data_IF_708817383567
#
_entry.id   IF_708817383567
#
_cell.length_a   1.000
_cell.length_b   1.000
_cell.length_c   1.000
_cell.angle_alpha   90.00
_cell.angle_beta   90.00
_cell.angle_gamma   90.00
#
_symmetry.space_group_name_H-M   'P 1'
#
loop_
_entity.id
_entity.type
_entity.pdbx_description
1 polymer ?
#
# COMPACT_ATOMS: atom_id res chain seq x y z
N UNK A 1 -10.00 -1.21 -33.53
CA UNK A 1 -10.70 -0.56 -31.92
C UNK A 1 -11.43 -2.53 -31.11
N UNK A 2 -12.99 -2.41 -31.72
CA UNK A 2 -13.44 -3.73 -30.84
C UNK A 2 -12.15 -4.78 -30.38
N UNK A 3 -11.11 -5.27 -31.73
CA UNK A 3 -10.81 -6.40 -31.37
C UNK A 3 -9.59 -6.00 -30.05
N UNK A 4 -8.67 -4.84 -30.30
CA UNK A 4 -8.14 -4.06 -29.42
C UNK A 4 -8.81 -4.16 -28.13
N UNK A 5 -9.58 -3.49 -27.43
CA UNK A 5 -10.51 -3.80 -26.44
C UNK A 5 -10.69 -5.35 -26.15
N UNK A 6 -11.22 -6.17 -27.07
CA UNK A 6 -11.71 -7.43 -26.55
C UNK A 6 -10.21 -8.26 -26.07
N UNK A 7 -8.96 -7.79 -26.92
CA UNK A 7 -7.78 -8.82 -26.68
C UNK A 7 -7.26 -8.32 -25.37
N UNK A 8 -7.26 -6.91 -25.07
CA UNK A 8 -6.90 -6.26 -23.52
C UNK A 8 -7.56 -6.55 -22.11
N UNK A 9 -8.71 -6.71 -22.75
CA UNK A 9 -10.02 -6.78 -21.43
C UNK A 9 -9.55 -8.84 -21.22
N UNK A 10 -9.78 -9.49 -22.29
CA UNK A 10 -8.88 -10.91 -21.89
C UNK A 10 -7.97 -11.33 -20.99
N UNK A 11 -7.02 -10.50 -21.03
CA UNK A 11 -5.71 -10.46 -20.34
C UNK A 11 -6.30 -10.09 -18.62
N UNK A 12 -7.31 -9.73 -18.75
CA UNK A 12 -7.52 -8.92 -17.03
C UNK A 12 -8.20 -10.20 -16.12
N UNK A 13 -8.71 -11.64 -17.08
CA UNK A 13 -9.22 -12.88 -16.70
C UNK A 13 -8.48 -13.96 -16.79
N UNK A 14 -7.13 -13.91 -17.82
CA UNK A 14 -6.00 -15.31 -17.86
C UNK A 14 -4.65 -15.10 -17.35
N UNK A 15 -4.61 -15.04 -15.56
CA UNK A 15 -3.40 -15.14 -15.27
C UNK A 15 -2.10 -15.96 -16.40
N UNK A 16 -1.31 -15.43 -16.04
CA UNK A 16 0.15 -15.96 -17.33
C UNK A 16 0.89 -17.36 -15.82
N UNK A 17 1.30 -18.41 -16.82
CA UNK A 17 1.65 -19.50 -15.72
C UNK A 17 2.89 -19.20 -15.03
N UNK A 18 3.57 -17.91 -14.92
CA UNK A 18 5.03 -17.85 -14.50
C UNK A 18 4.68 -16.90 -12.83
N UNK A 19 3.49 -16.81 -12.99
CA UNK A 19 2.87 -15.77 -11.93
C UNK A 19 2.92 -16.82 -10.39
N UNK A 20 2.68 -15.88 -9.55
CA UNK A 20 2.35 -16.65 -8.44
C UNK A 20 0.85 -16.35 -7.89
N UNK A 21 -0.14 -17.14 -7.96
CA UNK A 21 -1.55 -16.58 -7.50
C UNK A 21 -1.82 -15.88 -6.37
N UNK A 22 -1.16 -16.36 -5.12
CA UNK A 22 -1.28 -15.75 -3.83
C UNK A 22 -1.23 -14.44 -3.58
N UNK A 23 0.32 -14.24 -4.67
CA UNK A 23 1.18 -12.43 -4.66
C UNK A 23 -0.77 -11.26 -5.23
N UNK A 24 -0.90 -12.39 -6.52
CA UNK A 24 -2.41 -12.00 -6.59
C UNK A 24 -3.68 -11.15 -5.59
N UNK A 25 -3.48 -12.21 -4.98
CA UNK A 25 -4.50 -12.18 -3.88
C UNK A 25 -3.97 -10.72 -2.98
N UNK A 26 -2.96 -10.97 -2.22
CA UNK A 26 -2.76 -9.92 -1.25
C UNK A 26 -2.56 -8.71 -1.80
N UNK A 27 -2.13 -8.34 -3.14
CA UNK A 27 -2.28 -7.27 -3.96
C UNK A 27 -3.87 -7.06 -4.04
N UNK A 28 -4.79 -7.41 -4.12
CA UNK A 28 -6.20 -7.30 -4.22
C UNK A 28 -7.12 -7.12 -2.84
N UNK A 29 -6.56 -7.68 -1.58
CA UNK A 29 -7.09 -6.99 -0.25
C UNK A 29 -6.22 -6.32 0.33
N UNK A 30 -4.72 -5.60 -0.55
CA UNK A 30 -4.48 -4.12 0.03
C UNK A 30 -5.29 -3.18 -0.73
N UNK A 31 -5.28 -3.42 -1.98
CA UNK A 31 -6.26 -2.20 -2.51
C UNK A 31 -7.53 -1.51 -2.40
N UNK A 32 -8.09 -3.07 -1.63
CA UNK A 32 -9.44 -3.10 -1.20
C UNK A 32 -9.51 -2.09 0.20
N UNK A 33 -8.44 -2.48 0.92
CA UNK A 33 -8.37 -1.54 2.56
C UNK A 33 -8.11 -0.60 2.46
N UNK A 34 -7.16 0.10 1.01
CA UNK A 34 -6.20 1.49 1.14
C UNK A 34 -7.76 2.01 0.47
N UNK A 35 -8.89 1.80 -0.79
CA UNK A 35 -9.48 2.27 -0.58
C UNK A 35 -10.88 2.36 0.13
N UNK A 36 -11.23 1.25 0.93
CA UNK A 36 -12.02 1.21 2.13
C UNK A 36 -11.49 2.06 2.83
N UNK A 37 -10.68 2.99 3.25
CA UNK A 37 -10.09 3.81 4.04
C UNK A 37 -10.51 4.85 3.80
N UNK A 38 -9.99 5.56 2.48
CA UNK A 38 -10.01 6.31 1.89
C UNK A 38 -11.91 6.70 1.53
N UNK A 39 -12.68 5.47 1.05
CA UNK A 39 -14.23 5.64 1.31
C UNK A 39 -14.14 6.25 2.85
N UNK A 40 -13.96 6.18 4.00
CA UNK A 40 -14.29 6.50 5.04
C UNK A 40 -13.75 7.74 5.75
N UNK A 41 -12.58 7.80 4.88
CA UNK A 41 -12.13 9.64 5.30
C UNK A 41 -12.60 10.67 4.24
N UNK A 42 -12.94 10.43 2.57
CA UNK A 42 -13.53 11.08 2.19
C UNK A 42 -14.90 11.85 1.79
N UNK A 43 -15.76 10.74 2.50
CA UNK A 43 -17.09 11.26 2.94
C UNK A 43 -17.04 11.85 4.00
N UNK A 44 -16.34 11.74 5.19
CA UNK A 44 -16.61 12.20 5.82
C UNK A 44 -15.65 13.22 6.37
N UNK A 45 -14.36 14.08 5.76
CA UNK A 45 -13.70 14.76 5.45
C UNK A 45 -14.10 16.00 4.58
N UNK A 46 -13.05 16.59 3.97
CA UNK A 46 -13.32 17.88 3.05
C UNK A 46 -14.43 18.28 1.74
N UNK A 47 -14.85 16.75 1.53
CA UNK A 47 -15.98 16.65 1.08
C UNK A 47 -17.61 16.91 1.80
N UNK A 48 -17.76 16.24 2.77
CA UNK A 48 -18.80 16.50 3.62
C UNK A 48 -18.62 17.60 4.23
N UNK A 49 -18.19 18.59 3.97
CA UNK A 49 -18.44 19.80 4.79
C UNK A 49 -19.17 20.82 3.57
N UNK A 50 -19.47 20.31 2.45
CA UNK A 50 -20.56 20.35 1.30
C UNK A 50 -22.11 19.97 1.99
N UNK A 51 -22.19 19.10 2.90
CA UNK A 51 -23.16 18.74 3.23
C UNK A 51 -23.43 19.59 4.24
N UNK A 52 -23.80 21.02 4.22
CA UNK A 52 -24.54 21.62 5.81
C UNK A 52 -25.46 21.20 6.19
N UNK A 53 -26.23 20.03 6.18
CA UNK A 53 -27.40 19.46 7.20
C UNK A 53 -27.23 18.41 8.42
N UNK A 54 -25.99 17.81 8.18
CA UNK A 54 -25.40 16.71 8.62
C UNK A 54 -24.55 16.79 9.09
N UNK A 55 -24.63 16.68 10.91
CA UNK A 55 -23.29 16.31 11.73
C UNK A 55 -22.22 15.36 11.53
N UNK A 56 -21.30 15.47 10.87
CA UNK A 56 -20.38 14.56 9.78
C UNK A 56 -19.47 13.87 11.12
N UNK A 57 -19.41 14.70 12.43
CA UNK A 57 -18.96 14.18 13.67
C UNK A 57 -19.48 12.84 14.15
N UNK A 58 -21.03 13.35 14.89
CA UNK A 58 -21.30 12.46 15.53
C UNK A 58 -21.64 11.11 14.25
N UNK A 59 -22.15 11.26 13.03
CA UNK A 59 -21.98 9.82 12.16
C UNK A 59 -20.66 9.51 11.51
N UNK A 60 -19.16 10.41 11.50
CA UNK A 60 -17.91 9.23 11.69
C UNK A 60 -18.24 8.15 12.48
N UNK A 61 -18.18 8.16 13.97
CA UNK A 61 -18.25 7.34 15.21
C UNK A 61 -19.25 6.27 14.26
N UNK A 62 -20.33 6.45 13.75
CA UNK A 62 -21.47 5.18 13.59
C UNK A 62 -20.41 4.16 12.79
N UNK A 63 -20.08 4.94 11.48
CA UNK A 63 -19.56 3.87 10.29
C UNK A 63 -17.90 3.58 11.27
N UNK A 64 -17.22 3.94 11.51
CA UNK A 64 -16.04 3.43 12.25
C UNK A 64 -16.81 2.37 13.10
N UNK A 65 -17.14 2.91 14.10
CA UNK A 65 -17.88 1.52 14.90
C UNK A 65 -17.98 0.77 14.28
N UNK A 66 -18.96 0.37 13.08
CA UNK A 66 -19.52 -0.43 12.32
C UNK A 66 -18.53 -1.57 12.09
N UNK A 67 -18.99 -3.02 12.28
CA UNK A 67 -18.20 -4.56 12.06
C UNK A 67 -17.11 -4.25 10.81
N UNK A 68 -17.63 -3.68 9.73
CA UNK A 68 -16.98 -3.74 8.48
C UNK A 68 -16.22 -2.36 8.56
N UNK A 69 -16.70 -1.10 9.41
CA UNK A 69 -16.16 0.07 9.39
C UNK A 69 -14.81 -0.19 10.37
N UNK A 70 -15.08 -0.88 11.13
CA UNK A 70 -13.34 -0.77 12.10
C UNK A 70 -12.42 -1.59 11.41
N UNK A 71 -12.50 -2.49 10.51
CA UNK A 71 -11.87 -3.08 9.80
C UNK A 71 -10.78 -1.83 8.35
N UNK A 72 -11.62 -1.39 7.90
CA UNK A 72 -11.47 -0.80 6.78
C UNK A 72 -10.81 0.62 7.33
N UNK A 73 -10.92 1.52 8.54
CA UNK A 73 -10.67 2.27 9.59
C UNK A 73 -9.16 1.86 9.21
N UNK A 74 -9.00 0.81 9.50
CA UNK A 74 -7.51 -0.07 9.31
C UNK A 74 -6.23 -0.24 8.27
N UNK A 75 -7.31 0.55 7.10
CA UNK A 75 -7.22 0.14 5.75
C UNK A 75 -5.69 0.60 5.42
N UNK A 76 -4.72 1.28 6.47
CA UNK A 76 -3.49 1.54 6.04
C UNK A 76 -2.48 1.06 6.47
N UNK A 77 -2.88 -0.72 6.93
CA UNK A 77 -2.19 -1.71 6.75
C UNK A 77 -2.56 -2.65 4.90
N UNK A 78 -3.16 -2.12 4.13
CA UNK A 78 -2.83 -1.97 2.87
C UNK A 78 -2.13 -1.68 2.48
N UNK A 79 -1.41 -0.45 2.38
CA UNK A 79 -0.17 0.04 2.25
C UNK A 79 1.18 -0.75 2.61
N UNK A 80 0.70 -1.33 3.93
CA UNK A 80 1.93 -1.93 4.63
C UNK A 80 2.30 -3.52 3.50
N UNK A 81 0.78 -4.18 3.66
CA UNK A 81 0.84 -5.49 2.37
C UNK A 81 1.55 -4.67 1.34
N UNK A 82 1.04 -4.13 0.82
CA UNK A 82 1.81 -3.43 -1.16
C UNK A 82 3.41 -3.02 -0.49
N UNK A 83 4.09 -2.41 0.13
CA UNK A 83 5.20 -2.36 0.82
C UNK A 83 5.78 -3.78 0.74
N UNK A 84 5.28 -4.88 1.59
CA UNK A 84 5.86 -6.02 1.75
C UNK A 84 5.76 -6.69 0.36
N UNK A 85 4.93 -6.71 -0.40
CA UNK A 85 5.04 -7.24 -1.76
C UNK A 85 5.85 -6.42 -2.63
N UNK A 86 5.97 -5.35 -2.52
CA UNK A 86 6.74 -4.67 -3.86
C UNK A 86 8.22 -4.73 -3.33
N UNK A 87 8.66 -4.73 -2.05
CA UNK A 87 9.55 -4.91 -1.59
C UNK A 87 9.86 -6.34 -1.93
N UNK A 88 9.44 -7.95 -2.06
CA UNK A 88 9.16 -9.31 -2.18
C UNK A 88 9.39 -8.91 -3.79
N UNK A 89 9.17 -8.28 -4.62
CA UNK A 89 8.81 -8.13 -6.38
C UNK A 89 10.00 -7.50 -6.54
N UNK A 90 10.55 -6.61 -6.16
CA UNK A 90 11.90 -6.01 -6.21
C UNK A 90 12.87 -6.85 -6.06
N UNK A 91 12.95 -7.32 -4.54
CA UNK A 91 14.27 -8.31 -4.32
C UNK A 91 14.26 -8.99 -4.86
N UNK A 92 13.04 -10.21 -5.43
CA UNK A 92 13.07 -11.11 -6.46
C UNK A 92 13.58 -11.02 -7.78
N UNK A 93 13.57 -9.93 -8.17
CA UNK A 93 14.15 -9.45 -9.67
C UNK A 93 15.87 -9.02 -9.28
N UNK A 94 15.78 -8.73 -8.19
CA UNK A 94 17.43 -7.94 -7.94
C UNK A 94 18.31 -9.35 -8.02
N UNK A 95 17.96 -10.37 -6.95
CA UNK A 95 18.43 -11.38 -6.24
C UNK A 95 18.73 -12.65 -7.41
N UNK A 96 17.74 -12.68 -8.11
CA UNK A 96 17.61 -13.65 -9.77
C UNK A 96 19.01 -13.27 -10.35
N UNK A 97 19.06 -12.24 -10.87
CA UNK A 97 20.01 -11.56 -11.51
C UNK A 97 21.07 -11.90 -10.63
N UNK A 98 21.86 -11.06 -9.34
CA UNK A 98 22.68 -11.22 -8.95
C UNK A 98 23.09 -12.58 -8.04
N UNK A 99 22.63 -13.69 -8.11
CA UNK A 99 22.62 -15.05 -7.93
C UNK A 99 23.01 -15.52 -8.99
N UNK A 100 22.97 -15.41 -10.01
CA UNK A 100 23.19 -15.62 -11.83
C UNK A 100 24.33 -14.87 -12.32
N UNK A 101 24.79 -13.97 -11.72
CA UNK A 101 25.82 -13.08 -12.67
C UNK A 101 26.60 -11.83 -11.96
N UNK A 102 26.52 -11.93 -10.56
CA UNK A 102 27.02 -11.57 -9.39
C UNK A 102 27.23 -9.94 -9.75
N UNK A 103 26.58 -10.02 -10.79
CA UNK A 103 26.26 -8.27 -11.29
C UNK A 103 24.67 -7.33 -11.12
N UNK A 104 24.65 -6.44 -11.36
CA UNK A 104 23.24 -5.82 -11.33
C UNK A 104 23.31 -4.87 -13.19
N UNK A 105 22.47 -5.21 -13.89
CA UNK A 105 22.71 -3.99 -14.89
C UNK A 105 21.51 -3.02 -14.54
N UNK A 106 22.13 -2.20 -14.04
CA UNK A 106 21.16 -1.37 -13.42
C UNK A 106 20.48 -0.31 -14.31
N UNK A 107 21.10 0.16 -15.82
CA UNK A 107 20.16 0.37 -16.79
C UNK A 107 19.13 0.15 -17.09
N UNK A 108 19.21 -1.40 -17.19
CA UNK A 108 17.96 -2.43 -18.01
C UNK A 108 16.88 -2.31 -16.59
N UNK A 109 17.15 -2.69 -15.32
CA UNK A 109 16.14 -2.68 -14.37
C UNK A 109 15.67 -1.48 -13.74
N UNK A 110 16.74 0.23 -14.25
CA UNK A 110 15.72 1.21 -14.32
C UNK A 110 14.91 1.43 -15.11
N UNK A 111 15.21 1.30 -16.47
CA UNK A 111 14.89 1.61 -17.96
C UNK A 111 13.05 0.80 -17.87
N UNK A 112 13.37 -0.42 -17.32
CA UNK A 112 12.20 -1.65 -17.94
C UNK A 112 10.98 -1.35 -16.79
N UNK A 113 11.60 -0.10 -15.56
CA UNK A 113 10.38 0.13 -14.27
C UNK A 113 9.66 1.11 -14.73
N UNK A 114 10.89 2.30 -15.53
CA UNK A 114 9.88 3.51 -15.88
C UNK A 114 9.09 3.51 -16.86
N UNK A 115 9.34 2.71 -18.13
CA UNK A 115 8.56 2.21 -19.10
C UNK A 115 7.04 1.77 -18.46
N UNK A 116 7.31 0.78 -17.49
CA UNK A 116 5.94 -0.14 -16.67
C UNK A 116 4.96 1.63 -16.08
N UNK A 117 5.54 2.33 -15.36
CA UNK A 117 4.92 3.07 -14.14
C UNK A 117 4.33 4.51 -15.25
N UNK A 118 5.38 4.98 -15.28
CA UNK A 118 5.73 6.61 -15.35
C UNK A 118 4.21 6.33 -16.46
N UNK A 119 3.91 5.93 -17.59
CA UNK A 119 3.18 6.48 -18.49
C UNK A 119 1.72 6.81 -18.15
N UNK A 120 1.01 5.68 -16.87
CA UNK A 120 -0.17 6.04 -16.31
C UNK A 120 0.26 7.19 -15.03
N UNK A 121 0.88 7.16 -14.36
CA UNK A 121 1.59 7.90 -13.64
C UNK A 121 1.15 9.57 -13.79
N UNK A 122 2.13 9.97 -14.83
CA UNK A 122 2.05 11.27 -15.85
C UNK A 122 0.99 10.94 -16.23
N UNK A 123 -0.01 10.95 -16.87
CA UNK A 123 -1.32 10.15 -17.51
C UNK A 123 -2.27 11.40 -16.16
N UNK A 124 -2.44 10.42 -15.09
CA UNK A 124 -3.44 10.67 -13.78
C UNK A 124 -2.86 11.90 -13.45
N UNK A 125 -1.53 12.52 -13.35
CA UNK A 125 -1.43 13.48 -12.87
C UNK A 125 -1.70 14.62 -13.54
N UNK A 126 -1.13 14.81 -14.90
CA UNK A 126 -1.83 15.73 -16.07
C UNK A 126 -3.52 15.77 -15.93
N UNK A 127 -4.26 14.91 -16.36
CA UNK A 127 -5.20 15.34 -16.23
C UNK A 127 -5.99 15.30 -15.11
N UNK A 128 -5.57 14.76 -13.34
CA UNK A 128 -6.11 15.11 -12.48
C UNK A 128 -5.91 16.87 -12.10
N UNK A 129 -4.59 17.26 -12.60
CA UNK A 129 -4.33 18.72 -12.40
C UNK A 129 -5.55 19.62 -13.27
N UNK A 130 -5.49 19.28 -14.67
CA UNK A 130 -6.72 19.89 -15.22
C UNK A 130 -8.18 19.83 -15.11
N UNK A 131 -8.46 18.62 -14.45
CA UNK A 131 -9.79 18.17 -13.82
C UNK A 131 -10.07 19.03 -13.15
N UNK A 132 -9.04 19.26 -12.01
CA UNK A 132 -9.57 19.94 -11.06
C UNK A 132 -9.00 21.86 -11.25
N UNK A 133 -8.58 22.07 -12.31
CA UNK A 133 -8.36 23.62 -12.70
C UNK A 133 -9.60 23.74 -13.18
N UNK A 134 -10.06 22.75 -14.58
CA UNK A 134 -11.67 23.34 -15.06
C UNK A 134 -12.70 22.98 -14.12
N UNK A 135 -12.99 22.43 -12.85
CA UNK A 135 -13.99 21.74 -12.53
C UNK A 135 -14.23 22.08 -10.76
N UNK A 136 -13.13 22.16 -10.59
CA UNK A 136 -12.91 22.19 -8.64
C UNK A 136 -11.14 22.70 -8.38
N UNK A 137 -11.83 24.25 -9.22
CA UNK A 137 -10.45 25.07 -8.86
C UNK A 137 -10.04 25.09 -7.09
N UNK A 138 -10.67 25.14 -6.35
CA UNK A 138 -10.50 24.67 -4.72
C UNK A 138 -9.54 23.21 -4.28
N UNK A 139 -9.44 22.76 -5.07
CA UNK A 139 -8.80 21.33 -4.68
C UNK A 139 -6.78 21.55 -5.06
N UNK A 140 -7.09 22.19 -5.78
CA UNK A 140 -5.78 23.03 -6.32
C UNK A 140 -5.57 24.41 -6.06
N UNK A 141 -6.12 24.85 -5.17
CA UNK A 141 -5.99 26.20 -4.27
C UNK A 141 -5.05 26.53 -3.19
N UNK A 142 -3.79 27.15 -3.51
CA UNK A 142 -2.56 27.20 -2.88
C UNK A 142 -1.44 26.37 -3.43
N UNK A 143 -1.87 25.56 -4.63
CA UNK A 143 -0.94 24.80 -5.06
C UNK A 143 0.16 25.53 -5.84
N UNK A 144 1.37 25.11 -6.17
CA UNK A 144 1.97 26.53 -7.24
C UNK A 144 2.77 24.92 -7.99
N UNK A 145 3.56 25.65 -8.78
CA UNK A 145 4.57 24.81 -9.48
C UNK A 145 4.99 24.01 -9.06
N UNK A 146 5.50 24.65 -7.98
CA UNK A 146 6.94 23.34 -6.92
C UNK A 146 6.30 22.11 -6.21
N UNK A 147 5.14 22.74 -5.59
CA UNK A 147 4.00 21.58 -5.45
C UNK A 147 3.78 20.30 -5.79
N UNK A 148 3.39 20.93 -7.29
CA UNK A 148 3.13 19.90 -8.47
C UNK A 148 4.12 19.30 -8.78
N UNK A 149 5.40 19.67 -8.90
CA UNK A 149 6.67 19.26 -9.44
C UNK A 149 7.17 18.35 -8.44
N UNK A 150 7.09 19.00 -7.06
CA UNK A 150 7.51 17.16 -6.26
C UNK A 150 7.15 16.32 -6.28
N UNK A 151 5.64 15.99 -7.38
CA UNK A 151 5.01 14.46 -7.89
C UNK A 151 5.38 14.11 -9.01
N UNK A 152 5.98 15.27 -9.47
CA UNK A 152 6.84 14.41 -10.97
C UNK A 152 8.26 14.12 -10.63
N UNK A 153 8.63 14.25 -9.87
CA UNK A 153 10.02 13.78 -9.09
C UNK A 153 9.88 12.89 -8.09
N UNK A 154 8.68 12.32 -7.15
CA UNK A 154 8.26 11.51 -6.51
C UNK A 154 9.22 12.38 -4.91
N UNK A 155 8.85 13.57 -4.90
CA UNK A 155 9.35 14.13 -3.37
C UNK A 155 8.15 14.39 -2.90
N UNK A 156 6.94 14.38 -3.47
CA UNK A 156 5.69 14.82 -2.90
C UNK A 156 5.56 14.92 -1.00
N UNK A 157 5.68 12.99 -0.80
CA UNK A 157 5.66 12.69 0.28
C UNK A 157 6.78 13.37 1.38
N UNK A 158 7.73 14.44 1.10
CA UNK A 158 8.64 15.40 1.99
C UNK A 158 7.99 16.79 2.18
N UNK A 159 6.94 17.01 1.52
CA UNK A 159 6.32 18.42 1.75
C UNK A 159 5.10 17.88 3.45
N UNK A 160 4.87 18.95 3.51
CA UNK A 160 4.02 19.12 4.67
C UNK A 160 2.42 18.32 4.57
N UNK A 161 1.91 17.85 4.91
CA UNK A 161 0.97 17.36 3.75
C UNK A 161 -0.32 17.95 3.96
N UNK A 162 -0.40 19.30 4.06
CA UNK A 162 -1.74 20.49 3.70
C UNK A 162 -0.81 20.78 2.54
N UNK A 163 0.40 20.97 1.95
CA UNK A 163 1.01 21.59 0.94
C UNK A 163 0.90 20.72 -0.67
N UNK A 164 0.78 19.11 -0.21
CA UNK A 164 1.13 18.15 -1.15
C UNK A 164 0.22 17.96 -1.95
N UNK A 165 0.05 18.16 -3.16
CA UNK A 165 -0.28 17.84 -4.82
C UNK A 165 -0.49 16.71 -4.48
N UNK A 166 -1.77 15.68 -4.69
CA UNK A 166 -1.73 14.52 -5.04
C UNK A 166 -1.59 13.79 -3.82
N UNK A 167 -1.73 14.12 -2.40
CA UNK A 167 -0.92 13.72 -1.30
C UNK A 167 -0.82 12.00 -1.61
N UNK A 168 -2.11 11.55 -1.88
CA UNK A 168 -2.51 10.06 -1.62
C UNK A 168 -1.19 9.37 -2.26
N UNK A 169 -0.49 9.58 -3.14
CA UNK A 169 0.80 9.81 -4.01
C UNK A 169 1.62 9.14 -2.91
N UNK A 170 1.79 9.74 -2.22
CA UNK A 170 3.33 10.06 -1.00
C UNK A 170 3.59 8.11 -1.00
N UNK A 171 3.28 7.13 -1.05
CA UNK A 171 3.19 5.72 -0.83
C UNK A 171 4.53 5.18 -2.11
N UNK A 172 3.99 5.70 -3.07
CA UNK A 172 4.35 5.63 -4.80
C UNK A 172 5.83 6.63 -4.66
N UNK A 173 5.19 7.73 -4.03
CA UNK A 173 7.18 8.49 -3.87
C UNK A 173 8.21 7.53 -2.94
N UNK A 174 7.83 7.00 -1.59
CA UNK A 174 8.42 6.27 -0.98
C UNK A 174 8.84 4.98 -1.80
N UNK A 175 8.59 4.37 -2.79
CA UNK A 175 8.60 3.10 -3.51
C UNK A 175 9.59 3.67 -4.13
N UNK A 176 9.28 4.88 -5.09
CA UNK A 176 10.15 4.98 -5.97
C UNK A 176 12.00 5.49 -5.50
N UNK A 177 11.42 5.76 -4.43
CA UNK A 177 13.17 6.28 -3.56
C UNK A 177 13.68 4.90 -3.57
N UNK A 178 12.69 4.10 -2.45
CA UNK A 178 13.17 3.01 -2.58
C UNK A 178 13.96 2.39 -3.42
N UNK A 179 13.64 1.91 -4.68
CA UNK A 179 13.80 1.15 -5.96
C UNK A 179 14.96 1.94 -6.20
N UNK A 180 15.23 3.21 -6.28
CA UNK A 180 16.64 3.96 -6.61
C UNK A 180 17.52 3.70 -5.14
N UNK A 181 17.58 3.46 -4.25
CA UNK A 181 18.27 2.96 -3.24
C UNK A 181 18.67 1.73 -2.93
N UNK A 182 17.76 0.72 -3.47
CA UNK A 182 17.78 -0.52 -3.10
C UNK A 182 18.91 -1.15 -3.86
N UNK A 183 18.70 -1.24 -5.01
CA UNK A 183 20.86 -1.85 -6.05
C UNK A 183 21.07 -1.83 -5.55
N UNK A 184 21.65 -0.50 -5.16
CA UNK A 184 22.97 0.05 -4.69
C UNK A 184 23.33 -0.69 -3.08
N UNK A 185 22.02 -0.77 -2.24
CA UNK A 185 22.15 -1.01 -0.86
C UNK A 185 22.63 -2.78 -0.90
N UNK A 186 21.63 -3.01 -2.24
CA UNK A 186 22.14 -4.75 -2.15
C UNK A 186 23.69 -5.22 -2.55
N UNK A 187 24.04 -4.32 -3.88
CA UNK A 187 25.50 -4.33 -3.98
C UNK A 187 26.37 -4.02 -2.98
N UNK A 188 26.02 -3.32 -2.36
CA UNK A 188 26.81 -3.02 -0.96
C UNK A 188 26.78 -4.21 0.05
N UNK A 189 25.72 -4.39 0.28
CA UNK A 189 25.50 -6.16 0.91
C UNK A 189 26.36 -6.98 0.49
N UNK A 190 26.01 -6.96 -0.61
CA UNK A 190 27.02 -8.31 -1.49
C UNK A 190 28.76 -8.22 -0.88
N UNK A 191 28.83 -7.13 -1.31
CA UNK A 191 30.59 -6.38 -1.52
C UNK A 191 30.82 -6.93 -0.41
N UNK A 192 30.23 -6.24 1.34
CA UNK A 192 30.50 -6.65 2.32
C UNK A 192 30.25 -7.78 2.94
N UNK A 193 29.17 -8.31 2.99
CA UNK A 193 29.26 -9.57 3.44
C UNK A 193 29.14 -10.56 2.72
N UNK A 194 29.99 -11.41 2.80
CA UNK A 194 30.46 -12.42 2.17
C UNK A 194 30.02 -13.71 2.45
N UNK A 195 29.72 -14.04 3.61
CA UNK A 195 29.03 -15.54 3.68
C UNK A 195 27.39 -15.38 3.72
N UNK A 196 26.72 -16.08 3.89
CA UNK A 196 25.28 -16.08 4.13
C UNK A 196 25.09 -15.93 5.27
N UNK A 197 25.11 -16.02 6.49
CA UNK A 197 25.13 -15.64 7.50
C UNK A 197 25.65 -13.97 7.79
N UNK A 198 26.29 -13.34 7.25
CA UNK A 198 26.77 -11.99 7.32
C UNK A 198 25.66 -10.87 6.41
N UNK A 199 24.82 -11.71 5.35
CA UNK A 199 24.09 -10.87 4.92
C UNK A 199 22.52 -11.06 5.25
N UNK A 200 22.37 -12.12 6.26
CA UNK A 200 20.94 -12.30 7.09
C UNK A 200 21.46 -11.25 8.27
N UNK A 201 22.37 -11.68 8.69
CA UNK A 201 22.81 -10.45 9.64
C UNK A 201 22.63 -9.17 9.20
N UNK A 202 23.14 -8.14 7.87
CA UNK A 202 23.15 -6.94 7.51
C UNK A 202 21.91 -6.97 7.54
N UNK A 203 20.57 -7.66 7.02
CA UNK A 203 19.20 -7.53 6.53
C UNK A 203 18.54 -7.33 7.95
N UNK A 204 19.41 -7.98 9.44
CA UNK A 204 18.60 -7.77 10.60
C UNK A 204 18.72 -6.50 11.46
N UNK A 205 19.81 -5.89 10.96
CA UNK A 205 20.82 -4.84 11.17
C UNK A 205 20.25 -4.13 10.93
N UNK A 206 19.59 -3.45 9.61
CA UNK A 206 19.10 -2.82 8.53
C UNK A 206 17.42 -2.59 9.02
N UNK A 207 17.05 -3.73 9.42
CA UNK A 207 15.08 -3.45 9.52
C UNK A 207 15.57 -2.75 11.32
N UNK A 208 16.45 -3.32 12.12
CA UNK A 208 16.78 -3.12 13.40
C UNK A 208 17.08 -1.32 13.94
N UNK A 209 18.18 -1.03 12.72
CA UNK A 209 18.57 0.39 12.29
C UNK A 209 17.51 1.21 11.91
N UNK A 210 16.55 0.63 10.91
CA UNK A 210 15.14 1.79 10.93
C UNK A 210 14.22 1.79 11.85
N UNK A 211 13.87 1.02 12.95
CA UNK A 211 13.25 0.12 14.15
C UNK A 211 13.26 1.28 15.42
N UNK A 212 15.29 1.90 15.37
CA UNK A 212 16.03 2.72 16.30
C UNK A 212 15.76 3.94 15.87
N UNK A 213 15.57 4.62 14.40
CA UNK A 213 15.77 5.78 13.31
C UNK A 213 13.82 6.10 13.68
N UNK A 214 12.85 4.98 13.44
CA UNK A 214 11.60 4.70 14.07
C UNK A 214 11.20 5.75 15.23
N UNK A 215 12.03 4.69 16.16
CA UNK A 215 12.02 5.27 17.57
C UNK A 215 12.50 6.43 18.36
N UNK A 216 13.43 6.62 17.77
CA UNK A 216 14.41 8.47 17.86
C UNK A 216 12.80 9.48 17.35
N UNK A 217 12.54 9.14 16.32
CA UNK A 217 11.33 10.03 15.81
C UNK A 217 9.82 9.98 16.32
N UNK A 218 9.49 8.69 16.48
CA UNK A 218 8.74 9.41 18.14
C UNK A 218 8.56 9.99 18.91
N UNK A 219 10.31 9.92 20.02
CA UNK A 219 10.37 10.02 21.05
C UNK A 219 10.43 11.69 20.68
N UNK A 220 11.58 12.17 19.38
CA UNK A 220 12.08 13.51 19.55
C UNK A 220 10.72 14.24 19.32
N UNK A 221 9.99 14.18 18.28
CA UNK A 221 8.36 14.62 17.77
C UNK A 221 7.58 14.50 19.00
N UNK A 222 8.29 14.03 20.38
CA UNK A 222 6.79 13.94 21.39
C UNK A 222 5.59 13.14 21.11
N UNK A 223 5.54 12.20 20.12
CA UNK A 223 4.32 12.04 19.32
C UNK A 223 3.61 10.69 20.85
N UNK A 224 2.90 11.53 21.32
CA UNK A 224 2.01 10.81 22.30
C UNK A 224 0.59 11.07 22.08
N UNK A 225 -0.09 10.18 21.58
CA UNK A 225 -1.71 9.78 20.93
C UNK A 225 -2.30 10.19 21.74
N UNK A 226 -3.81 10.44 21.05
CA UNK A 226 -4.64 10.12 21.38
C UNK A 226 -5.03 9.67 19.26
N UNK A 227 -5.05 8.07 19.66
CA UNK A 227 -5.16 7.40 17.64
C UNK A 227 -6.38 7.94 17.78
N UNK A 228 -6.61 8.60 16.45
CA UNK A 228 -6.75 8.24 15.39
C UNK A 228 -5.83 8.81 14.24
N UNK A 229 -5.12 7.61 13.86
CA UNK A 229 -4.05 7.79 12.52
C UNK A 229 -4.51 8.18 11.56
N UNK A 230 -5.94 8.84 11.15
CA UNK A 230 -6.10 8.81 10.29
C UNK A 230 -7.90 9.35 10.33
N UNK A 231 -8.37 10.30 11.21
CA UNK A 231 -8.78 11.58 11.33
C UNK A 231 -8.18 12.79 11.39
N UNK A 232 -8.30 13.12 10.05
CA UNK A 232 -7.13 14.40 9.40
C UNK A 232 -8.29 15.32 9.81
N UNK A 233 -9.67 15.87 10.18
CA UNK A 233 -10.05 16.60 10.97
C UNK A 233 -9.61 16.86 12.57
N UNK A 234 -8.51 15.57 13.06
CA UNK A 234 -8.20 16.24 14.21
C UNK A 234 -6.54 16.90 13.90
N UNK A 235 -6.00 18.06 14.59
CA UNK A 235 -5.18 18.59 14.14
C UNK A 235 -3.82 18.06 14.26
N UNK A 236 -4.15 17.02 15.74
CA UNK A 236 -3.05 16.74 16.71
C UNK A 236 -2.41 15.38 15.82
N UNK A 237 -3.26 14.90 14.67
CA UNK A 237 -3.33 13.83 13.79
C UNK A 237 -1.70 14.34 12.87
N UNK A 238 -1.90 15.52 12.22
CA UNK A 238 -1.15 15.72 11.14
C UNK A 238 0.26 15.71 11.60
N UNK A 239 0.94 16.06 12.69
CA UNK A 239 2.47 15.48 13.39
C UNK A 239 2.79 14.38 13.14
N UNK A 240 2.03 13.63 13.08
CA UNK A 240 2.32 11.91 12.68
C UNK A 240 2.29 11.88 11.08
N UNK A 241 1.57 12.02 10.31
CA UNK A 241 2.26 12.25 8.87
C UNK A 241 2.89 12.67 8.84
N UNK A 242 3.25 13.91 8.63
CA UNK A 242 4.68 14.64 8.48
C UNK A 242 6.05 14.25 9.22
N UNK A 243 5.92 13.34 10.38
CA UNK A 243 6.94 13.33 11.22
C UNK A 243 7.22 11.38 10.24
N UNK A 244 6.45 10.88 10.66
CA UNK A 244 5.88 9.22 10.93
C UNK A 244 6.02 8.41 9.46
N UNK A 245 4.50 9.04 9.22
CA UNK A 245 3.79 7.92 8.18
C UNK A 245 3.92 8.16 6.52
N UNK A 246 4.39 9.81 6.03
CA UNK A 246 4.84 9.93 4.89
C UNK A 246 5.86 9.65 4.38
N UNK A 247 7.04 9.35 5.72
CA UNK A 247 8.53 9.37 5.80
C UNK A 247 9.15 8.32 5.24
N UNK A 248 9.98 8.56 4.25
CA UNK A 248 11.00 7.46 3.61
C UNK A 248 11.87 6.34 4.98
N UNK A 249 12.76 7.33 5.67
CA UNK A 249 13.14 6.51 6.80
C UNK A 249 12.40 6.42 8.26
N UNK A 250 11.38 6.12 8.27
CA UNK A 250 10.27 5.86 9.29
C UNK A 250 9.29 4.45 8.54
N UNK A 251 9.24 4.38 7.12
CA UNK A 251 8.45 3.82 6.44
C UNK A 251 9.55 2.47 5.22
N UNK A 252 10.86 2.63 4.82
CA UNK A 252 11.51 1.57 4.23
C UNK A 252 11.24 0.68 5.01
N UNK A 253 11.21 0.48 6.12
CA UNK A 253 11.33 -1.29 6.91
C UNK A 253 10.27 -2.39 6.05
N UNK A 254 9.12 -1.87 5.84
CA UNK A 254 8.03 -2.83 5.41
C UNK A 254 8.57 -3.11 3.90
N UNK A 255 9.03 -2.17 3.12
CA UNK A 255 9.95 -2.57 1.92
C UNK A 255 11.37 -3.89 2.36
N UNK A 256 12.06 -3.27 3.09
CA UNK A 256 13.14 -4.08 3.27
C UNK A 256 13.01 -5.39 4.01
N UNK A 257 11.68 -5.48 4.96
CA UNK A 257 11.20 -6.72 5.64
C UNK A 257 10.68 -7.52 4.14
N UNK A 258 10.13 -6.81 3.04
CA UNK A 258 9.50 -7.88 1.74
C UNK A 258 11.11 -8.08 0.68
N UNK A 259 12.09 -7.39 0.80
CA UNK A 259 13.13 -7.68 0.14
C UNK A 259 13.90 -8.84 1.11
N UNK A 260 13.91 -9.22 2.17
CA UNK A 260 14.70 -9.56 3.11
C UNK A 260 13.55 -11.34 2.74
N UNK A 261 12.25 -11.11 2.57
CA UNK A 261 11.71 -12.50 2.59
C UNK A 261 11.95 -12.78 1.29
N UNK A 262 12.09 -12.00 0.62
CA UNK A 262 12.53 -12.55 -1.31
C UNK A 262 13.77 -13.08 -1.27
N UNK A 263 15.12 -12.57 -0.51
CA UNK A 263 16.41 -13.18 -0.54
C UNK A 263 16.20 -14.80 0.56
N UNK A 264 14.89 -14.78 1.41
CA UNK A 264 15.01 -15.82 2.09
C UNK A 264 14.56 -16.60 0.53
N UNK A 265 12.86 -16.47 0.47
CA UNK A 265 12.33 -17.32 -0.61
C UNK A 265 13.71 -17.89 -1.59
N UNK A 266 14.17 -16.94 -1.95
CA UNK A 266 15.17 -17.85 -3.23
C UNK A 266 16.74 -17.92 -3.17
N UNK A 267 17.08 -17.87 -1.71
CA UNK A 267 18.62 -18.12 -1.36
C UNK A 267 17.98 -19.60 -0.68
N UNK A 268 17.12 -19.94 0.35
CA UNK A 268 16.91 -20.85 1.22
C UNK A 268 15.40 -21.48 0.46
N UNK A 269 14.87 -21.85 -0.07
CA UNK A 269 13.85 -22.23 -0.48
C UNK A 269 13.82 -23.60 -0.42
N UNK A 270 14.57 -24.37 -0.51
CA UNK A 270 14.57 -25.64 0.01
C UNK A 270 14.29 -26.22 1.21
N UNK A 271 15.21 -25.16 2.16
CA UNK A 271 15.06 -25.00 3.48
C UNK A 271 13.43 -24.75 3.79
N UNK A 272 13.35 -23.47 3.39
CA UNK A 272 12.35 -23.32 3.88
C UNK A 272 10.75 -24.16 3.93
N UNK A 273 10.63 -25.18 2.67
CA UNK A 273 9.80 -26.00 2.05
C UNK A 273 10.22 -27.21 2.82
N UNK A 274 10.72 -27.61 3.52
CA UNK A 274 11.10 -28.44 4.88
C UNK A 274 10.17 -28.06 6.39
N UNK A 275 10.83 -26.76 6.17
CA UNK A 275 10.59 -26.11 7.38
C UNK A 275 8.93 -25.67 7.53
N UNK A 276 8.51 -25.57 6.38
CA UNK A 276 6.98 -25.12 6.26
C UNK A 276 5.98 -26.09 6.45
N UNK A 277 6.69 -27.28 6.86
CA UNK A 277 5.65 -28.44 7.47
C UNK A 277 6.12 -28.20 9.21
N UNK A 278 7.02 -27.73 9.40
CA UNK A 278 7.29 -27.83 11.17
C UNK A 278 5.97 -27.45 11.80
N UNK A 279 5.81 -28.25 13.12
CA UNK A 279 4.29 -27.81 13.93
C UNK A 279 4.85 -26.67 14.41
N UNK A 280 6.34 -26.17 14.66
CA UNK A 280 6.39 -24.99 15.03
C UNK A 280 6.40 -23.92 14.06
N UNK A 281 6.68 -23.82 12.46
CA UNK A 281 6.30 -22.71 11.60
C UNK A 281 4.92 -22.62 11.34
N UNK A 282 4.04 -23.63 11.65
CA UNK A 282 3.11 -23.55 11.27
C UNK A 282 2.23 -22.81 12.57
N UNK A 283 2.92 -22.94 13.65
CA UNK A 283 2.70 -22.55 14.50
C UNK A 283 2.68 -20.74 14.63
N UNK A 284 3.41 -20.18 14.21
CA UNK A 284 4.16 -18.59 14.10
C UNK A 284 3.54 -18.48 12.82
N UNK A 285 3.06 -19.49 11.95
CA UNK A 285 1.96 -18.44 10.56
C UNK A 285 0.39 -18.24 11.33
N UNK A 286 0.35 -19.56 12.44
CA UNK A 286 -1.18 -19.05 12.80
C UNK A 286 -0.96 -17.79 14.10
N UNK A 287 -0.37 -17.79 14.37
CA UNK A 287 0.29 -16.37 15.34
C UNK A 287 0.38 -14.97 14.93
N UNK A 288 0.79 -15.37 13.30
CA UNK A 288 0.88 -14.22 12.75
C UNK A 288 -0.05 -13.93 12.12
N UNK A 289 -0.88 -14.56 11.52
CA UNK A 289 -2.59 -14.44 11.17
C UNK A 289 -3.07 -13.51 12.46
N UNK A 290 -2.79 -14.33 13.36
CA UNK A 290 -4.22 -14.07 14.59
C UNK A 290 -3.40 -12.15 15.26
N UNK A 291 -2.20 -12.04 15.21
CA UNK A 291 -1.33 -10.27 15.38
C UNK A 291 -2.08 -9.41 14.36
N UNK A 292 -2.07 -9.98 12.95
CA UNK A 292 -2.61 -9.78 11.44
C UNK A 292 -4.19 -9.03 12.56
N UNK A 293 -4.57 -10.08 12.21
CA UNK A 293 -6.25 -9.60 12.81
C UNK A 293 -6.71 -8.99 14.20
N UNK A 294 -5.40 -9.07 14.98
CA UNK A 294 -5.77 -8.37 16.15
C UNK A 294 -5.46 -6.72 15.53
N UNK A 295 -4.50 -6.53 14.81
CA UNK A 295 -4.14 -5.73 14.62
C UNK A 295 -4.99 -4.43 13.45
N UNK A 296 -5.71 -5.10 12.72
CA UNK A 296 -6.95 -4.92 11.88
C UNK A 296 -8.39 -5.01 12.45
N UNK A 297 -8.69 -5.27 13.48
CA UNK A 297 -9.76 -5.66 14.18
C UNK A 297 -9.66 -4.33 15.37
N UNK A 298 -8.67 -4.00 15.61
CA UNK A 298 -8.23 -3.21 16.91
C UNK A 298 -9.04 -3.96 18.36
N UNK A 299 -8.55 -5.24 18.29
CA UNK A 299 -9.44 -5.79 19.47
C UNK A 299 -9.18 -5.84 20.53
N UNK A 300 -8.56 -4.96 20.91
CA UNK A 300 -8.41 -4.16 22.43
C UNK A 300 -9.87 -3.12 22.34
N UNK A 301 -10.33 -2.55 21.89
CA UNK A 301 -11.76 -1.67 21.27
C UNK A 301 -12.90 -2.69 21.28
N UNK A 302 -12.76 -4.37 21.15
CA UNK A 302 -14.20 -4.65 21.19
C UNK A 302 -14.03 -5.26 23.18
N UNK A 303 -12.87 -4.99 23.58
CA UNK A 303 -13.37 -5.42 25.06
C UNK A 303 -14.21 -4.48 26.33
N UNK A 304 -13.62 -2.80 25.58
CA UNK A 304 -14.11 -2.14 27.07
C UNK A 304 -14.93 -1.06 26.41
N UNK A 305 -15.22 -0.90 24.78
CA UNK A 305 -16.47 0.08 24.90
C UNK A 305 -16.29 1.58 25.29
N UNK A 306 -14.87 2.54 25.06
CA UNK A 306 -15.38 3.39 25.24
C UNK A 306 -15.14 4.31 23.75
N UNK A 307 -15.41 5.30 23.67
CA UNK A 307 -15.36 5.92 22.12
C UNK A 307 -13.45 6.07 21.57
N UNK A 308 -13.29 6.23 20.09
CA UNK A 308 -12.43 5.68 19.96
C UNK A 308 -11.19 6.80 20.00
N UNK A 309 -11.54 7.95 20.93
CA UNK A 309 -10.24 8.68 21.10
C UNK A 309 -9.45 8.08 22.47
N UNK A 310 -10.13 7.42 23.77
CA UNK A 310 -10.04 7.64 24.94
C UNK A 310 -9.25 6.55 25.16
N UNK A 311 -9.23 5.30 24.85
CA UNK A 311 -8.33 4.35 25.69
C UNK A 311 -7.03 4.22 25.14
N UNK A 312 -6.57 4.74 23.72
CA UNK A 312 -5.08 4.86 23.74
C UNK A 312 -4.61 5.88 24.39
N UNK A 313 -5.10 6.80 24.88
CA UNK A 313 -4.70 8.42 25.82
C UNK A 313 -4.19 7.74 26.94
N UNK A 314 -5.38 6.73 27.28
CA UNK A 314 -5.30 5.92 28.78
C UNK A 314 -4.21 5.23 29.09
N UNK A 315 -3.44 4.95 27.78
CA UNK A 315 -2.46 3.67 28.32
C UNK A 315 -1.33 5.01 28.55
N UNK A 316 -0.17 4.05 29.30
CA UNK A 316 0.60 5.01 29.91
C UNK A 316 2.18 4.82 28.69
N UNK A 317 2.76 6.41 28.56
CA UNK A 317 3.86 6.83 27.30
C UNK A 317 4.04 6.20 26.63
N UNK A 318 4.91 5.30 27.53
CA UNK A 318 5.96 4.12 26.80
C UNK A 318 5.34 2.95 26.10
N UNK A 319 3.94 2.72 26.82
CA UNK A 319 2.97 1.89 25.85
C UNK A 319 2.58 2.18 24.40
N UNK A 320 1.96 3.92 24.45
CA UNK A 320 1.77 4.64 23.06
C UNK A 320 3.04 4.52 22.23
N UNK A 321 4.28 4.72 23.26
CA UNK A 321 5.68 5.24 21.84
C UNK A 321 5.70 3.45 21.36
N UNK A 322 6.05 2.69 22.39
CA UNK A 322 6.31 1.26 21.60
C UNK A 322 5.15 0.59 20.58
N UNK A 323 4.15 0.87 20.88
CA UNK A 323 3.36 0.55 19.77
C UNK A 323 2.90 1.71 18.62
N UNK A 324 3.56 2.87 18.36
CA UNK A 324 3.72 3.96 17.63
C UNK A 324 4.94 3.38 16.17
N UNK A 325 6.49 2.71 17.33
CA UNK A 325 7.21 2.02 17.04
C UNK A 325 6.92 1.03 16.39
N UNK A 326 6.23 -0.26 17.07
CA UNK A 326 6.71 -1.05 16.23
C UNK A 326 5.21 -2.03 15.42
N UNK A 327 3.51 -1.45 15.49
CA UNK A 327 2.46 -1.50 15.14
C UNK A 327 3.06 -2.40 13.34
N UNK A 328 3.39 -1.48 12.83
CA UNK A 328 3.70 -1.48 11.39
C UNK A 328 4.39 -2.37 10.67
N UNK A 329 5.67 -2.60 11.75
CA UNK A 329 6.88 -3.56 11.30
C UNK A 329 6.56 -5.00 11.33
N UNK A 330 5.95 -4.71 12.59
CA UNK A 330 5.18 -6.04 13.15
C UNK A 330 3.88 -6.61 12.29
N UNK A 331 3.14 -6.06 11.89
CA UNK A 331 2.30 -6.40 10.21
C UNK A 331 2.85 -6.43 9.48
N UNK A 332 3.91 -6.04 8.93
CA UNK A 332 4.81 -6.27 7.48
C UNK A 332 5.58 -7.35 8.03
N UNK A 333 6.28 -7.65 8.98
CA UNK A 333 6.64 -9.21 9.88
C UNK A 333 5.58 -10.17 9.40
N UNK A 334 4.79 -9.80 10.29
CA UNK A 334 3.23 -11.25 10.04
C UNK A 334 2.98 -11.40 8.11
N UNK A 335 2.89 -10.34 7.63
CA UNK A 335 2.88 -10.73 6.17
C UNK A 335 3.82 -11.35 5.56
N UNK A 336 5.15 -11.28 5.95
CA UNK A 336 6.52 -11.63 5.12
C UNK A 336 6.31 -13.51 5.99
N UNK A 337 5.60 -13.55 6.51
CA UNK A 337 6.02 -14.98 7.37
C UNK A 337 4.69 -15.55 6.59
N UNK A 338 3.50 -14.88 6.91
CA UNK A 338 2.67 -15.94 6.32
C UNK A 338 2.98 -16.43 4.63
N UNK A 339 3.34 -15.06 4.06
CA UNK A 339 3.62 -15.09 2.48
C UNK A 339 4.71 -16.35 1.84
N UNK A 340 5.39 -16.28 2.93
CA UNK A 340 6.95 -17.27 2.83
C UNK A 340 5.99 -18.66 3.22
N UNK A 341 5.15 -18.74 3.92
CA UNK A 341 4.69 -20.03 4.25
C UNK A 341 3.59 -20.76 3.34
N UNK A 342 2.87 -19.47 2.89
CA UNK A 342 2.29 -19.78 1.38
C UNK A 342 2.76 -20.25 -0.04
N UNK A 343 3.87 -19.45 0.13
CA UNK A 343 4.38 -19.49 -1.16
C UNK A 343 5.68 -21.00 -1.38
N UNK A 344 6.04 -21.23 -0.57
CA UNK A 344 7.07 -22.40 -0.04
C UNK A 344 5.97 -23.55 0.18
N UNK A 345 4.80 -23.63 0.26
CA UNK A 345 3.66 -24.46 0.06
C UNK A 345 3.50 -25.45 1.14
N UNK A 346 3.55 -24.69 2.52
CA UNK A 346 3.58 -25.78 3.59
C UNK A 346 1.93 -25.43 4.75
N UNK A 347 1.61 -26.71 4.87
CA UNK A 347 0.85 -26.52 6.35
C UNK A 347 -0.25 -26.32 6.17
N UNK A 348 -1.45 -26.27 6.90
CA UNK A 348 -2.79 -25.66 7.25
C UNK A 348 -3.00 -24.56 6.61
N UNK A 349 -2.20 -23.69 6.32
CA UNK A 349 -2.69 -22.35 6.49
C UNK A 349 -2.07 -21.81 5.08
N UNK A 350 -1.08 -22.60 4.28
CA UNK A 350 -1.22 -22.79 2.56
C UNK A 350 -2.58 -23.19 2.22
N UNK A 351 -2.83 -24.34 2.51
CA UNK A 351 -4.09 -24.80 1.89
C UNK A 351 -5.22 -23.79 2.17
N UNK A 352 -5.72 -22.97 3.07
CA UNK A 352 -6.57 -22.45 3.63
C UNK A 352 -6.22 -20.93 3.15
N UNK A 353 -5.42 -20.18 3.49
CA UNK A 353 -5.00 -18.99 3.01
C UNK A 353 -3.98 -18.90 1.71
N UNK A 354 -3.57 -19.63 1.46
CA UNK A 354 -3.16 -19.96 0.08
C UNK A 354 -4.05 -20.20 -1.07
N UNK A 355 -4.88 -21.05 -0.52
CA UNK A 355 -6.14 -21.93 -1.58
C UNK A 355 -7.02 -20.22 -1.65
N UNK A 356 -7.15 -19.52 -0.57
CA UNK A 356 -8.14 -18.34 -0.52
C UNK A 356 -7.34 -17.50 -1.78
N UNK A 357 -6.44 -16.69 -1.25
CA UNK A 357 -5.42 -16.03 -2.03
C UNK A 357 -5.31 -16.09 -3.44
N UNK A 358 -5.23 -17.38 -3.41
CA UNK A 358 -5.19 -18.28 -5.07
C UNK A 358 -6.01 -17.92 -5.77
N UNK A 359 -7.70 -17.38 -5.18
CA UNK A 359 -8.82 -17.61 -6.42
C UNK A 359 -8.69 -17.12 -7.33
N UNK A 360 -9.43 -16.71 -8.81
CA UNK A 360 -9.28 -16.39 -9.72
C UNK A 360 -9.58 -15.08 -9.79
N UNK A 361 -11.22 -14.75 -8.70
CA UNK A 361 -11.55 -13.86 -8.60
C UNK A 361 -10.71 -12.31 -8.13
N UNK A 362 -9.56 -12.67 -7.73
CA UNK A 362 -8.77 -11.97 -7.28
C UNK A 362 -7.57 -11.07 -8.42
N UNK A 363 -7.92 -12.18 -9.34
CA UNK A 363 -6.97 -11.46 -10.49
C UNK A 363 -6.83 -10.35 -11.23
N UNK A 364 -8.12 -9.91 -11.58
CA UNK A 364 -8.92 -8.84 -12.21
C UNK A 364 -8.30 -7.34 -11.15
N UNK A 365 -8.53 -7.53 -9.81
CA UNK A 365 -8.95 -6.51 -9.10
C UNK A 365 -7.28 -6.14 -8.75
N UNK A 366 -6.58 -7.37 -8.73
CA UNK A 366 -4.69 -6.79 -8.81
C UNK A 366 -4.29 -6.53 -9.97
N UNK A 367 -4.65 -6.96 -10.94
CA UNK A 367 -4.11 -5.82 -11.89
C UNK A 367 -4.59 -4.58 -12.09
N UNK A 368 -5.79 -4.59 -11.54
CA UNK A 368 -6.25 -2.91 -11.79
C UNK A 368 -5.67 -2.03 -10.64
N UNK A 369 -5.50 -2.73 -9.59
CA UNK A 369 -5.03 -1.75 -8.54
C UNK A 369 -4.34 -0.57 -8.56
N UNK A 370 -3.49 -0.46 -9.39
CA UNK A 370 -2.53 0.37 -9.75
C UNK A 370 -3.11 1.71 -10.24
N UNK A 371 -4.03 1.20 -11.65
CA UNK A 371 -4.98 2.79 -11.73
C UNK A 371 -5.90 3.03 -10.93
N UNK A 372 -6.75 2.12 -10.45
CA UNK A 372 -7.33 2.24 -8.85
C UNK A 372 -6.97 3.20 -8.02
N UNK A 373 -6.07 2.74 -7.30
CA UNK A 373 -5.41 3.55 -6.38
C UNK A 373 -4.61 5.38 -6.86
N UNK A 374 -4.76 5.30 -8.59
CA UNK A 374 -4.23 6.68 -8.64
C UNK A 374 -5.84 7.43 -8.86
N UNK A 375 -6.59 7.18 -9.01
CA UNK A 375 -8.00 7.95 -10.07
C UNK A 375 -9.00 8.15 -8.64
N UNK A 376 -9.22 7.09 -7.53
CA UNK A 376 -9.92 6.80 -6.70
C UNK A 376 -10.05 8.08 -5.69
N UNK A 377 -9.35 8.88 -5.46
CA UNK A 377 -9.62 10.16 -4.79
C UNK A 377 -9.96 11.05 -5.75
N UNK A 378 -9.69 11.34 -7.08
CA UNK A 378 -9.67 12.12 -7.97
C UNK A 378 -11.51 11.86 -7.96
N UNK A 379 -11.92 10.92 -8.27
CA UNK A 379 -13.46 10.53 -8.44
C UNK A 379 -14.24 10.60 -7.13
N UNK A 380 -13.89 10.53 -6.10
CA UNK A 380 -14.17 10.86 -4.80
C UNK A 380 -14.74 12.50 -4.77
N UNK A 381 -13.78 13.34 -5.18
CA UNK A 381 -14.17 14.91 -4.86
C UNK A 381 -14.85 15.07 -6.11
N UNK A 382 -15.28 14.11 -7.13
CA UNK A 382 -16.08 14.93 -8.26
C UNK A 382 -17.48 14.27 -7.68
N UNK A 383 -17.77 13.31 -7.07
CA UNK A 383 -18.79 12.24 -6.70
C UNK A 383 -19.43 12.55 -5.81
N UNK A 384 -18.94 12.50 -4.45
CA UNK A 384 -19.58 12.91 -3.11
C UNK A 384 -20.10 13.70 -3.02
N UNK A 385 -19.96 15.19 -3.44
CA UNK A 385 -20.43 16.19 -3.57
C UNK A 385 -21.72 16.06 -3.70
N UNK A 386 -22.24 15.35 -4.92
CA UNK A 386 -23.60 15.84 -5.77
C UNK A 386 -24.15 13.88 -5.38
N UNK A 387 -23.59 13.05 -4.73
CA UNK A 387 -24.29 12.22 -4.36
C UNK A 387 -24.91 11.83 -2.93
N UNK A 388 -23.50 12.00 -1.65
CA UNK A 388 -23.91 11.97 -0.79
C UNK A 388 -25.09 12.02 -0.02
N UNK A 389 -26.02 13.67 -0.30
CA UNK A 389 -27.19 13.80 0.15
C UNK A 389 -28.39 13.15 -0.24
N UNK A 390 -28.62 12.28 -1.66
CA UNK A 390 -29.30 11.57 -2.13
C UNK A 390 -29.08 9.73 -1.58
N UNK A 391 -28.22 9.70 -1.16
CA UNK A 391 -28.07 8.33 -0.66
C UNK A 391 -28.44 8.32 0.84
N UNK A 392 -27.88 9.49 1.63
CA UNK A 392 -28.31 9.73 3.07
C UNK A 392 -29.85 9.22 3.38
N UNK A 393 -30.87 10.62 2.68
CA UNK A 393 -31.95 10.67 3.03
C UNK A 393 -32.49 9.33 2.08
N UNK A 394 -32.51 8.66 0.74
CA UNK A 394 -33.09 7.35 0.11
C UNK A 394 -32.40 6.46 1.39
N UNK A 395 -31.79 6.23 1.77
CA UNK A 395 -31.32 4.89 2.14
C UNK A 395 -31.01 4.94 3.94
N UNK A 396 -31.37 6.14 4.39
CA UNK A 396 -30.73 6.61 5.69
C UNK A 396 -29.21 6.64 5.52
N UNK A 397 -28.67 7.06 7.07
CA UNK A 397 -27.11 7.80 6.94
C UNK A 397 -26.41 6.55 6.24
N UNK A 398 -26.14 5.79 7.77
CA UNK A 398 -25.63 4.46 7.82
C UNK A 398 -25.24 3.39 6.54
N UNK A 399 -26.58 3.21 5.79
CA UNK A 399 -26.90 2.38 4.61
C UNK A 399 -26.22 3.31 3.69
N UNK A 400 -26.91 3.86 3.19
CA UNK A 400 -26.69 5.32 2.53
C UNK A 400 -25.21 5.72 1.93
N UNK A 401 -24.48 5.89 3.22
CA UNK A 401 -22.74 6.02 3.01
C UNK A 401 -22.03 4.61 2.62
N UNK A 402 -22.27 3.49 2.44
CA UNK A 402 -21.67 1.76 2.54
C UNK A 402 -22.23 1.98 1.19
N UNK A 403 -23.16 2.23 0.67
CA UNK A 403 -24.09 2.23 -0.58
C UNK A 403 -23.41 3.16 -1.41
N UNK A 404 -23.46 4.64 -1.46
CA UNK A 404 -22.41 6.00 -1.57
C UNK A 404 -21.11 5.05 -2.18
N UNK A 405 -20.45 4.72 -1.57
CA UNK A 405 -18.81 4.60 -1.03
C UNK A 405 -18.32 2.90 -2.42
N UNK A 406 -19.47 1.98 -2.31
CA UNK A 406 -19.93 1.28 -3.05
C UNK A 406 -19.79 1.75 -4.62
N UNK A 407 -20.94 2.68 -5.09
CA UNK A 407 -21.24 3.15 -6.14
C UNK A 407 -19.94 4.15 -6.91
N UNK A 408 -19.57 4.99 -5.70
CA UNK A 408 -18.11 5.59 -6.26
C UNK A 408 -16.94 5.44 -6.37
N UNK A 409 -16.69 3.62 -5.76
CA UNK A 409 -15.22 3.18 -6.02
C UNK A 409 -15.71 2.31 -7.18
N UNK A 410 -17.00 1.47 -7.68
CA UNK A 410 -16.99 1.24 -8.54
C UNK A 410 -16.83 2.00 -10.21
N UNK A 411 -17.16 3.27 -9.74
CA UNK A 411 -16.99 4.13 -10.90
C UNK A 411 -15.23 4.23 -11.32
N UNK A 412 -14.74 4.66 -10.13
CA UNK A 412 -12.95 4.14 -9.91
C UNK A 412 -12.80 2.97 -10.60
N UNK A 413 -13.08 2.11 -9.89
CA UNK A 413 -12.83 0.54 -11.03
C UNK A 413 -12.76 1.10 -12.46
N UNK A 414 -14.15 1.22 -12.79
CA UNK A 414 -14.55 1.07 -14.44
C UNK A 414 -13.77 2.21 -15.18
N UNK A 415 -13.35 3.44 -14.38
CA UNK A 415 -11.99 4.29 -15.05
C UNK A 415 -10.57 3.53 -14.77
N UNK A 416 -10.85 3.02 -13.77
CA UNK A 416 -9.16 2.28 -13.78
C UNK A 416 -9.36 1.14 -15.18
N UNK A 417 -9.99 0.51 -15.41
CA UNK A 417 -10.30 -0.97 -16.25
C UNK A 417 -10.11 -0.15 -17.77
N UNK A 418 -10.46 1.05 -18.02
CA UNK A 418 -10.35 1.64 -18.94
C UNK A 418 -8.92 2.20 -19.20
N UNK A 419 -8.38 2.70 -18.36
CA UNK A 419 -6.88 3.34 -18.33
C UNK A 419 -6.38 2.01 -18.70
N UNK A 420 -6.15 0.75 -17.94
CA UNK A 420 -5.73 -0.44 -18.07
C UNK A 420 -5.67 -0.55 -19.78
N UNK A 421 -6.54 -0.88 -20.59
CA UNK A 421 -7.33 -1.26 -21.44
C UNK A 421 -6.41 0.11 -22.29
N UNK A 422 -6.40 1.54 -22.11
CA UNK A 422 -5.91 2.12 -23.20
C UNK A 422 -4.54 2.09 -23.10
N UNK A 423 -4.20 2.61 -21.77
CA UNK A 423 -2.81 3.01 -21.35
C UNK A 423 -1.57 2.00 -20.61
N UNK A 424 -2.28 1.23 -19.50
CA UNK A 424 -1.27 0.43 -19.02
C UNK A 424 -0.68 -0.59 -19.81
N UNK A 425 -1.40 -1.85 -20.12
CA UNK A 425 -1.76 -2.36 -21.20
C UNK A 425 -0.42 -2.54 -22.44
N UNK A 426 -0.82 -1.35 -23.33
CA UNK A 426 0.01 -1.17 -24.32
C UNK A 426 1.38 -0.60 -23.68
N UNK A 427 1.83 -0.06 -22.67
CA UNK A 427 3.09 0.34 -21.87
C UNK A 427 3.38 -1.04 -21.53
N UNK A 428 3.06 -1.97 -21.64
CA UNK A 428 3.22 -3.07 -20.96
C UNK A 428 3.76 -3.97 -21.85
N UNK A 429 3.16 -3.84 -22.94
CA UNK A 429 3.50 -4.09 -23.92
C UNK A 429 4.79 -3.81 -25.20
N UNK A 430 5.08 -2.60 -24.81
CA UNK A 430 6.06 -1.88 -25.26
C UNK A 430 7.40 -2.22 -24.27
N UNK A 431 7.18 -2.74 -23.12
CA UNK A 431 8.48 -3.36 -22.21
C UNK A 431 8.87 -4.12 -22.58
N UNK A 432 7.70 -5.10 -23.59
CA UNK A 432 8.53 -6.41 -24.25
C UNK A 432 9.30 -6.42 -25.44
N UNK A 433 8.86 -5.36 -26.14
CA UNK A 433 9.47 -5.10 -27.20
C UNK A 433 10.68 -5.24 -27.82
N UNK A 434 11.51 -5.71 -28.85
CA UNK A 434 12.62 -6.47 -28.87
C UNK A 434 13.95 -4.92 -29.40
N UNK A 435 13.54 -3.67 -29.32
CA UNK A 435 14.12 -2.41 -29.64
C UNK A 435 14.43 -2.20 -27.64
N UNK A 436 13.41 -2.51 -26.56
CA UNK A 436 13.97 -2.29 -25.46
C UNK A 436 14.76 -3.38 -24.98
N UNK A 437 14.99 -4.60 -25.58
CA UNK A 437 16.19 -5.49 -25.38
C UNK A 437 17.61 -4.82 -26.32
N UNK A 438 17.55 -4.14 -27.38
CA UNK A 438 18.40 -3.31 -28.13
C UNK A 438 19.43 -2.35 -27.15
N UNK A 439 18.52 -1.73 -25.90
CA UNK A 439 18.99 -1.33 -25.13
C UNK A 439 20.22 -2.34 -24.59
N UNK A 440 20.01 -3.32 -24.44
CA UNK A 440 21.10 -4.56 -23.87
C UNK A 440 22.33 -5.04 -24.14
N UNK A 441 22.99 -4.25 -24.82
CA UNK A 441 24.33 -4.16 -25.47
C UNK A 441 24.63 -5.63 -24.56
N UNK A 442 24.94 -6.77 -25.38
CA UNK A 442 25.91 -7.85 -25.51
C UNK A 442 26.52 -7.94 -23.55
#
# INVERSE_FOLDING_TARGET
MKSLIKQNTLVLFHRQSDRMPALDGIRAIAILLVVGLHLIMGQAGDVGEAISQYDTDAYFDQIVHSRIGRILARGEFGVDLFFVLSGFLIGSILFKELFATKTLNLKRFYTRRFIRLLPVYFFVLFFGYLLYALFLPAQIEGQTFWTVMANVVYVNNLLPIEDAYMIWCWSLAIEEQFYTVCPLLLLLIFWLAKTKRARVISFISLIGILLVVRAFCVSYFGLSAPVPHFDFRVPESMPYFDSIYNNPHTRANQLLIGVFAAFLYLRYGDQLKRICHTWWFQGLELFSLAIMGWLLTDWIYTLYGSSYSTYLADLPQWARYTYLVIFQDLFALATAVVMLGVLSGGGIVNRVVGGFLSMKFWYPIAQLSYSWYLVHIIVMHFMFPHTSEWFYDTFGFVPGYWLNGIVVSSVALFISYLMFIFIEKPSMDVRRAEWVKRFHGS
#
